data_IF_030805321879
#
_entry.id   IF_030805321879
#
_cell.length_a   1.000
_cell.length_b   1.000
_cell.length_c   1.000
_cell.angle_alpha   90.00
_cell.angle_beta   90.00
_cell.angle_gamma   90.00
#
_symmetry.space_group_name_H-M   'P 1'
#
loop_
_entity.id
_entity.type
_entity.pdbx_description
1 polymer ?
#
# COMPACT_ATOMS: atom_id res chain seq x y z
N UNK A 1 -11.18 -6.09 -8.88
CA UNK A 1 -11.77 -7.08 -9.48
C UNK A 1 -10.58 -7.43 -11.12
N UNK A 2 -9.92 -6.74 -11.82
CA UNK A 2 -9.26 -6.84 -12.66
C UNK A 2 -8.08 -7.83 -12.33
N UNK A 3 -7.66 -7.80 -11.21
CA UNK A 3 -6.02 -8.21 -10.72
C UNK A 3 -6.72 -9.67 -10.65
N UNK A 4 -8.08 -10.22 -10.19
CA UNK A 4 -8.16 -11.39 -10.64
C UNK A 4 -8.53 -11.78 -12.06
N UNK A 5 -8.95 -10.99 -12.69
CA UNK A 5 -9.31 -11.53 -13.96
C UNK A 5 -8.34 -12.09 -14.94
N UNK A 6 -6.98 -11.02 -14.45
CA UNK A 6 -5.86 -11.43 -15.44
C UNK A 6 -5.26 -13.29 -15.36
N UNK A 7 -5.98 -13.68 -14.26
CA UNK A 7 -5.30 -15.13 -14.13
C UNK A 7 -6.99 -16.27 -14.76
N UNK A 8 -7.47 -15.43 -15.45
CA UNK A 8 -8.91 -16.21 -15.25
C UNK A 8 -9.01 -16.38 -17.03
N UNK A 9 -8.08 -16.47 -17.57
CA UNK A 9 -7.81 -16.52 -19.00
C UNK A 9 -6.92 -15.46 -20.05
N UNK A 10 -6.35 -16.17 -20.93
CA UNK A 10 -5.50 -14.98 -21.16
C UNK A 10 -5.09 -15.98 -23.07
N UNK A 11 -4.26 -14.79 -23.19
CA UNK A 11 -3.63 -15.16 -24.95
C UNK A 11 -3.09 -16.65 -25.17
N UNK A 12 -2.40 -17.34 -24.18
CA UNK A 12 -1.25 -18.35 -23.70
C UNK A 12 -2.46 -19.37 -23.15
N UNK A 13 -3.27 -19.17 -22.32
CA UNK A 13 -3.97 -20.15 -21.41
C UNK A 13 -5.30 -19.79 -21.37
N UNK A 14 -5.65 -20.83 -21.66
CA UNK A 14 -7.79 -20.73 -21.55
C UNK A 14 -7.76 -20.79 -19.73
N UNK A 15 -9.51 -20.78 -19.38
CA UNK A 15 -9.28 -19.94 -18.03
C UNK A 15 -9.28 -21.92 -17.31
N UNK A 16 -8.44 -21.53 -16.06
CA UNK A 16 -7.98 -22.71 -15.17
C UNK A 16 -6.55 -23.41 -15.94
N UNK A 17 -5.93 -23.12 -16.73
CA UNK A 17 -4.87 -23.57 -17.75
C UNK A 17 -3.52 -22.80 -16.80
N UNK A 18 -3.46 -21.97 -16.40
CA UNK A 18 -2.36 -21.05 -16.02
C UNK A 18 -2.21 -21.66 -15.10
N UNK A 19 -2.56 -21.74 -13.70
CA UNK A 19 -2.06 -22.72 -12.81
C UNK A 19 -1.81 -23.63 -12.61
N UNK A 20 -2.07 -24.51 -13.16
CA UNK A 20 -1.55 -25.87 -13.44
C UNK A 20 -0.07 -25.56 -14.21
N UNK A 21 -0.23 -24.97 -15.60
CA UNK A 21 0.99 -24.57 -15.75
C UNK A 21 1.72 -24.10 -14.83
N UNK A 22 1.71 -23.03 -13.97
CA UNK A 22 3.04 -22.71 -12.86
C UNK A 22 3.33 -23.62 -11.77
N UNK A 23 2.51 -24.78 -11.21
CA UNK A 23 2.77 -25.63 -10.32
C UNK A 23 3.31 -26.73 -11.18
N UNK A 24 3.66 -26.91 -12.63
CA UNK A 24 4.75 -27.99 -13.39
C UNK A 24 5.80 -27.42 -13.08
N UNK A 25 5.64 -26.16 -12.79
CA UNK A 25 7.37 -25.68 -13.03
C UNK A 25 7.99 -25.28 -11.55
N UNK A 26 6.90 -25.59 -10.73
CA UNK A 26 7.25 -25.27 -9.19
C UNK A 26 6.62 -24.26 -8.92
N UNK A 27 6.11 -23.58 -9.43
CA UNK A 27 5.34 -22.00 -8.64
C UNK A 27 3.95 -22.25 -8.37
N UNK A 28 3.98 -21.86 -6.92
CA UNK A 28 2.76 -21.63 -6.11
C UNK A 28 2.05 -20.52 -6.35
N UNK A 29 0.77 -20.36 -6.26
CA UNK A 29 -0.37 -19.37 -6.40
C UNK A 29 -0.21 -18.84 -4.85
N UNK A 30 0.35 -17.72 -4.77
CA UNK A 30 0.01 -17.05 -3.05
C UNK A 30 1.01 -17.39 -2.37
N UNK A 31 2.16 -17.96 -2.84
CA UNK A 31 3.96 -18.30 -2.29
C UNK A 31 4.47 -17.40 -3.37
N UNK A 32 4.67 -18.57 -4.73
CA UNK A 32 5.59 -17.54 -5.78
C UNK A 32 5.40 -16.60 -6.46
N UNK A 33 4.00 -17.08 -7.04
CA UNK A 33 2.93 -16.09 -7.80
C UNK A 33 1.77 -15.54 -6.90
N UNK A 34 1.77 -13.52 -6.89
CA UNK A 34 1.04 -12.98 -6.10
C UNK A 34 1.01 -11.52 -6.88
N UNK A 35 -0.60 -10.91 -6.60
CA UNK A 35 -0.88 -9.70 -7.09
C UNK A 35 -1.51 -9.17 -5.77
N UNK A 36 -1.49 -7.36 -5.65
CA UNK A 36 -2.33 -6.86 -5.05
C UNK A 36 -2.74 -5.11 -5.95
N UNK A 37 -3.85 -4.76 -5.51
CA UNK A 37 -4.40 -3.62 -5.86
C UNK A 37 -4.53 -2.39 -4.45
N UNK A 38 -3.49 -1.21 -4.92
CA UNK A 38 -3.82 -0.11 -4.20
C UNK A 38 -4.74 0.51 -4.67
N UNK A 39 -4.70 1.80 -4.14
CA UNK A 39 -5.07 3.29 -4.94
C UNK A 39 -5.23 3.45 -6.35
N UNK A 40 -3.38 3.22 -6.60
CA UNK A 40 -3.27 4.27 -8.05
C UNK A 40 -2.04 3.11 -8.42
N UNK A 41 -1.99 1.63 -8.45
CA UNK A 41 -1.23 0.23 -8.75
C UNK A 41 -2.31 -0.31 -8.78
N UNK A 42 -1.49 -2.09 -9.39
CA UNK A 42 -2.06 -2.82 -9.36
C UNK A 42 -0.74 -3.47 -9.94
N UNK A 43 -0.07 -4.58 -8.52
CA UNK A 43 1.35 -5.25 -8.74
C UNK A 43 1.08 -6.55 -8.83
N UNK A 44 1.86 -7.20 -10.00
CA UNK A 44 1.89 -8.79 -9.93
C UNK A 44 3.11 -9.20 -9.62
N UNK A 45 3.37 -10.20 -9.12
CA UNK A 45 4.90 -10.75 -8.55
C UNK A 45 4.86 -12.02 -9.12
N UNK A 46 5.97 -12.45 -9.38
CA UNK A 46 6.39 -13.75 -9.33
C UNK A 46 7.92 -13.81 -8.98
N UNK A 47 7.94 -15.07 -8.13
CA UNK A 47 9.34 -15.56 -7.85
C UNK A 47 9.70 -16.97 -8.76
N UNK A 48 10.66 -16.66 -9.26
CA UNK A 48 10.99 -17.95 -10.17
C UNK A 48 11.70 -18.62 -9.62
N UNK A 49 11.82 -19.77 -9.30
CA UNK A 49 12.08 -21.08 -8.29
C UNK A 49 13.76 -21.50 -8.86
N UNK A 50 13.86 -21.25 -10.18
CA UNK A 50 14.40 -21.97 -10.64
C UNK A 50 14.62 -20.98 -12.41
N UNK A 51 15.90 -20.93 -12.37
CA UNK A 51 17.05 -20.58 -14.02
C UNK A 51 16.95 -21.83 -14.98
N UNK A 52 16.15 -22.43 -15.29
CA UNK A 52 15.57 -23.21 -16.56
C UNK A 52 14.62 -22.19 -17.33
N UNK A 53 15.14 -22.64 -18.46
CA UNK A 53 14.97 -21.99 -19.42
C UNK A 53 13.57 -22.22 -19.60
N UNK A 54 12.36 -23.40 -19.36
CA UNK A 54 11.35 -23.80 -19.27
C UNK A 54 10.30 -22.75 -18.39
N UNK A 55 10.88 -22.21 -17.45
CA UNK A 55 10.48 -21.89 -15.71
C UNK A 55 10.27 -20.36 -16.41
N UNK A 56 11.76 -20.08 -16.50
CA UNK A 56 11.68 -18.15 -17.43
C UNK A 56 10.46 -17.98 -18.40
N UNK A 57 10.57 -18.75 -19.42
CA UNK A 57 9.90 -18.82 -20.51
C UNK A 57 8.54 -18.51 -19.67
N UNK A 58 7.68 -19.64 -19.30
CA UNK A 58 6.58 -19.44 -18.31
C UNK A 58 6.05 -18.02 -17.72
N UNK A 59 7.41 -17.99 -17.22
CA UNK A 59 7.06 -16.50 -15.87
C UNK A 59 7.03 -16.00 -16.53
N UNK A 60 7.91 -15.24 -18.07
CA UNK A 60 7.59 -14.28 -18.67
C UNK A 60 6.35 -14.25 -19.82
N UNK A 61 5.69 -15.18 -20.11
CA UNK A 61 4.69 -15.18 -20.95
C UNK A 61 3.55 -14.96 -19.62
N UNK A 62 3.34 -15.82 -18.58
CA UNK A 62 2.30 -15.10 -18.05
C UNK A 62 2.46 -13.66 -17.64
N UNK A 63 3.60 -12.75 -17.35
CA UNK A 63 3.94 -11.66 -17.37
C UNK A 63 3.21 -10.58 -17.93
N UNK A 64 3.77 -11.18 -19.51
CA UNK A 64 3.18 -10.73 -20.82
C UNK A 64 1.54 -10.83 -21.27
N UNK A 65 1.06 -11.62 -20.52
CA UNK A 65 -0.59 -11.80 -20.95
C UNK A 65 -1.28 -10.92 -19.15
N UNK A 66 -0.38 -10.92 -18.43
CA UNK A 66 -0.59 -9.88 -17.50
C UNK A 66 -1.19 -8.45 -18.29
N UNK A 67 0.17 -7.81 -19.12
CA UNK A 67 0.16 -6.73 -19.46
C UNK A 67 -1.55 -6.51 -20.71
N UNK A 68 -1.36 -7.14 -21.53
CA UNK A 68 -2.01 -7.21 -22.73
C UNK A 68 -2.95 -8.46 -23.14
N UNK A 69 -2.60 -9.37 -22.38
CA UNK A 69 -3.43 -10.85 -23.11
C UNK A 69 -4.81 -11.39 -22.27
N UNK A 70 -5.37 -10.22 -20.85
CA UNK A 70 -6.22 -10.58 -20.76
C UNK A 70 -7.50 -10.69 -21.68
N UNK A 71 -8.49 -11.98 -20.98
CA UNK A 71 -9.36 -12.29 -22.69
C UNK A 71 -10.49 -11.96 -22.13
N UNK A 72 -10.64 -11.60 -20.58
CA UNK A 72 -11.77 -10.80 -19.98
C UNK A 72 -13.62 -11.50 -20.35
N UNK A 73 -12.92 -12.37 -20.43
CA UNK A 73 -14.90 -13.25 -21.49
C UNK A 73 -15.99 -13.05 -20.07
N UNK A 74 -16.68 -12.94 -20.25
CA UNK A 74 -17.88 -12.25 -20.07
C UNK A 74 -18.42 -13.76 -18.70
N UNK A 75 -18.25 -15.06 -19.32
CA UNK A 75 -18.52 -16.22 -18.03
C UNK A 75 -17.53 -15.84 -16.87
N UNK A 76 -16.61 -15.66 -17.43
CA UNK A 76 -15.55 -15.48 -16.21
C UNK A 76 -16.25 -14.32 -15.23
N UNK A 77 -15.74 -13.05 -16.03
CA UNK A 77 -16.44 -12.36 -14.58
C UNK A 77 -17.62 -12.32 -13.91
N UNK A 78 -18.60 -13.29 -14.52
CA UNK A 78 -19.72 -13.42 -13.79
C UNK A 78 -19.23 -14.75 -12.88
N UNK A 79 -18.25 -15.45 -12.86
CA UNK A 79 -18.33 -16.70 -11.74
C UNK A 79 -17.30 -15.87 -11.08
N UNK A 80 -16.46 -15.01 -11.02
CA UNK A 80 -15.30 -14.38 -10.09
C UNK A 80 -16.74 -12.99 -9.13
N UNK A 81 -17.31 -12.88 -9.68
CA UNK A 81 -18.40 -11.96 -8.94
C UNK A 81 -18.30 -12.62 -7.46
N UNK A 82 -18.79 -13.62 -7.30
CA UNK A 82 -19.53 -14.36 -5.97
C UNK A 82 -17.88 -14.25 -5.02
N UNK A 83 -16.55 -14.67 -5.72
CA UNK A 83 -15.56 -14.44 -5.16
C UNK A 83 -14.55 -13.08 -4.49
N UNK A 84 -15.38 -12.13 -5.47
CA UNK A 84 -14.63 -10.72 -4.93
C UNK A 84 -15.80 -9.99 -3.99
N UNK A 85 -17.20 -10.36 -3.98
CA UNK A 85 -18.27 -10.27 -3.08
C UNK A 85 -17.86 -11.42 -1.58
N UNK A 86 -17.14 -12.11 -1.42
CA UNK A 86 -16.81 -12.79 -0.36
C UNK A 86 -15.58 -12.14 0.04
N UNK A 87 -14.69 -11.83 -0.61
CA UNK A 87 -13.56 -10.99 -0.38
C UNK A 87 -14.23 -9.70 0.67
N UNK A 88 -14.96 -8.71 -0.18
CA UNK A 88 -15.50 -7.91 0.07
C UNK A 88 -16.11 -7.94 1.79
N UNK A 89 -16.68 -8.85 1.87
CA UNK A 89 -17.26 -9.20 3.29
C UNK A 89 -16.24 -9.57 4.10
N UNK A 90 -15.27 -10.19 3.80
CA UNK A 90 -14.58 -10.77 4.52
C UNK A 90 -13.23 -9.26 5.16
N UNK A 91 -13.07 -8.19 4.51
CA UNK A 91 -12.50 -7.02 3.95
C UNK A 91 -13.34 -6.32 5.40
N UNK A 92 -15.11 -6.30 5.33
CA UNK A 92 -15.72 -5.45 6.01
C UNK A 92 -15.92 -5.69 7.74
N UNK A 93 -14.36 -5.76 8.19
CA UNK A 93 -13.95 -5.74 9.97
C UNK A 93 -14.74 -3.96 10.10
N UNK A 94 -15.19 -4.26 11.73
CA UNK A 94 -15.79 -3.05 12.57
C UNK A 94 -14.15 -1.67 12.55
N UNK A 95 -13.02 -2.78 12.07
CA UNK A 95 -11.58 -1.32 11.47
C UNK A 95 -12.02 -0.96 10.68
N UNK A 96 -11.86 -1.96 9.84
CA UNK A 96 -11.89 -1.08 8.25
C UNK A 96 -13.13 -0.09 8.36
N UNK A 97 -14.29 -0.21 8.46
CA UNK A 97 -15.70 0.90 8.49
C UNK A 97 -14.90 1.95 9.60
N UNK A 98 -14.30 1.66 10.48
CA UNK A 98 -13.48 3.45 11.29
C UNK A 98 -12.77 3.45 10.55
N UNK A 99 -11.92 2.80 10.07
CA UNK A 99 -11.09 3.82 8.75
C UNK A 99 -11.66 4.15 7.93
N UNK A 100 -12.21 3.62 7.19
CA UNK A 100 -13.34 4.62 5.94
C UNK A 100 -13.88 5.91 6.63
N UNK A 101 -14.48 5.97 7.72
CA UNK A 101 -15.03 7.29 8.09
C UNK A 101 -14.19 8.39 8.30
N UNK A 102 -12.89 7.89 9.20
CA UNK A 102 -12.10 8.92 9.03
C UNK A 102 -11.58 9.47 8.13
N UNK A 103 -10.87 7.95 7.52
CA UNK A 103 -10.46 9.08 5.87
C UNK A 103 -11.79 9.77 5.24
N UNK A 104 -12.97 9.38 5.21
CA UNK A 104 -13.78 10.72 4.60
C UNK A 104 -13.93 11.78 5.14
N UNK A 105 -13.57 12.12 6.76
CA UNK A 105 -13.18 13.58 7.12
C UNK A 105 -12.13 13.92 7.14
N UNK A 106 -10.99 13.25 7.37
CA UNK A 106 -9.78 13.46 7.20
C UNK A 106 -9.22 14.32 5.94
N UNK A 107 -9.72 13.45 4.75
CA UNK A 107 -9.44 13.51 3.11
C UNK A 107 -10.92 13.61 2.27
N UNK A 108 -11.34 14.90 3.11
CA UNK A 108 -12.58 15.82 2.44
C UNK A 108 -11.90 15.86 1.38
N UNK A 109 -13.02 16.28 0.25
CA UNK A 109 -12.35 16.66 -1.01
C UNK A 109 -11.71 16.06 -1.93
N UNK A 110 -11.00 14.72 -1.71
CA UNK A 110 -9.71 14.12 -2.04
C UNK A 110 -11.08 12.61 -2.57
N UNK A 111 -10.08 12.15 -3.90
CA UNK A 111 -10.91 10.67 -4.36
C UNK A 111 -11.19 9.80 -3.35
N UNK A 112 -9.64 9.87 -2.30
CA UNK A 112 -9.65 8.33 -1.43
C UNK A 112 -10.95 8.05 -1.04
N UNK A 113 -11.36 8.14 0.05
CA UNK A 113 -13.03 8.08 0.43
C UNK A 113 -13.90 7.18 -0.40
N UNK A 114 -13.74 7.87 -1.74
CA UNK A 114 -14.73 7.09 -2.64
C UNK A 114 -14.36 5.65 -3.37
N UNK A 115 -13.02 5.49 -3.30
CA UNK A 115 -12.18 4.56 -4.42
C UNK A 115 -11.45 3.56 -3.96
N UNK A 116 -11.99 2.74 -2.38
CA UNK A 116 -11.21 1.89 -1.95
C UNK A 116 -10.93 0.53 -3.25
N UNK A 117 -9.46 0.09 -2.94
CA UNK A 117 -9.43 -0.77 -4.11
C UNK A 117 -10.56 -1.97 -4.21
N UNK A 118 -11.26 -2.55 -3.45
CA UNK A 118 -11.76 -3.70 -3.48
C UNK A 118 -13.26 -3.18 -3.94
N UNK A 119 -13.87 -1.90 -4.56
CA UNK A 119 -14.84 -1.49 -4.81
C UNK A 119 -16.15 -1.56 -4.18
N UNK A 120 -17.26 -1.17 -4.65
CA UNK A 120 -18.50 -1.19 -4.21
C UNK A 120 -19.09 -2.53 -4.56
N UNK A 121 -19.89 -3.14 -3.65
CA UNK A 121 -21.11 -4.27 -3.53
C UNK A 121 -21.69 -4.08 -5.06
N UNK A 122 -22.01 -2.83 -5.31
CA UNK A 122 -22.90 -2.20 -6.53
C UNK A 122 -21.84 -2.76 -7.70
N UNK A 123 -20.88 -2.29 -8.32
CA UNK A 123 -20.05 -2.66 -8.93
C UNK A 123 -19.46 -3.90 -9.27
N UNK A 124 -18.89 -4.43 -8.10
CA UNK A 124 -18.77 -5.88 -8.21
C UNK A 124 -19.69 -6.94 -8.83
N UNK A 125 -21.08 -6.34 -8.17
CA UNK A 125 -22.23 -7.45 -8.98
C UNK A 125 -22.65 -6.92 -10.34
N UNK A 126 -22.87 -5.76 -11.07
CA UNK A 126 -23.38 -5.45 -11.73
C UNK A 126 -22.45 -4.52 -12.75
N UNK A 127 -21.41 -4.51 -12.48
CA UNK A 127 -20.79 -3.98 -13.80
C UNK A 127 -20.25 -4.65 -15.02
N UNK A 128 -20.91 -4.02 -16.19
CA UNK A 128 -20.91 -5.10 -17.18
C UNK A 128 -19.51 -5.03 -18.35
N UNK A 129 -19.23 -6.00 -18.63
CA UNK A 129 -17.92 -6.49 -19.58
C UNK A 129 -17.09 -5.88 -20.16
N UNK A 130 -17.78 -4.46 -20.90
CA UNK A 130 -17.60 -3.26 -21.48
C UNK A 130 -16.52 -2.47 -20.32
N UNK A 131 -16.71 -2.61 -18.84
CA UNK A 131 -15.94 -1.60 -18.18
C UNK A 131 -14.88 -2.14 -18.28
N UNK A 132 -14.43 -3.55 -18.08
CA UNK A 132 -13.13 -4.45 -17.53
C UNK A 132 -12.30 -3.93 -18.91
N UNK A 133 -13.14 -4.33 -20.00
CA UNK A 133 -12.23 -4.08 -21.26
C UNK A 133 -11.87 -2.65 -21.73
N UNK A 134 -12.91 -1.63 -21.10
CA UNK A 134 -12.37 -0.11 -21.79
C UNK A 134 -11.13 -0.08 -20.53
N UNK A 135 -11.15 -0.04 -18.99
CA UNK A 135 -10.27 -0.06 -18.18
C UNK A 135 -9.03 -0.65 -18.73
N UNK A 136 -9.23 -1.92 -18.86
CA UNK A 136 -7.87 -2.29 -19.45
C UNK A 136 -6.96 -2.43 -20.42
N UNK A 137 -8.15 -1.88 -21.69
CA UNK A 137 -7.14 -0.88 -22.92
C UNK A 137 -7.16 0.37 -22.36
N UNK A 138 -6.89 0.81 -21.46
CA UNK A 138 -7.29 2.75 -20.86
C UNK A 138 -6.01 2.64 -20.66
N UNK A 139 -5.71 1.07 -19.27
CA UNK A 139 -4.72 1.79 -18.36
C UNK A 139 -3.69 0.60 -18.30
N UNK A 140 -3.88 -0.36 -18.77
CA UNK A 140 -2.50 -1.30 -19.00
C UNK A 140 -1.81 -1.54 -20.21
N UNK A 141 -1.00 -0.08 -20.72
CA UNK A 141 -0.27 0.21 -21.53
C UNK A 141 1.00 0.55 -20.97
N UNK A 142 1.84 0.05 -22.28
CA UNK A 142 3.23 0.27 -22.18
C UNK A 142 4.05 1.25 -20.93
N UNK A 143 3.50 2.33 -21.41
CA UNK A 143 3.61 4.13 -20.85
C UNK A 143 3.34 3.86 -19.47
N UNK A 144 2.45 3.36 -19.02
CA UNK A 144 1.88 2.91 -17.88
C UNK A 144 2.75 1.77 -16.77
N UNK A 145 3.20 0.92 -17.37
CA UNK A 145 4.05 0.10 -16.84
C UNK A 145 5.26 0.39 -16.86
N UNK A 146 5.61 -0.68 -15.20
CA UNK A 146 7.22 -0.88 -15.01
C UNK A 146 7.57 -2.29 -14.49
N UNK A 147 8.44 -2.77 -15.32
CA UNK A 147 8.78 -4.06 -15.21
C UNK A 147 10.50 -3.98 -14.23
N UNK A 148 10.05 -4.45 -13.22
CA UNK A 148 11.53 -5.01 -12.49
C UNK A 148 11.85 -6.19 -12.58
N UNK A 149 13.30 -6.71 -12.92
CA UNK A 149 13.66 -7.63 -12.95
C UNK A 149 15.00 -7.61 -11.80
N UNK A 150 14.80 -8.52 -10.98
CA UNK A 150 16.05 -8.93 -9.76
C UNK A 150 15.95 -10.49 -9.57
N UNK A 151 17.65 -10.42 -9.50
CA UNK A 151 18.01 -11.90 -8.75
C UNK A 151 18.98 -12.17 -9.35
N UNK A 152 19.58 -13.14 -9.56
CA UNK A 152 21.40 -13.68 -10.09
C UNK A 152 21.15 -13.69 -11.76
N UNK A 153 20.67 -12.92 -12.43
CA UNK A 153 21.21 -12.44 -13.64
C UNK A 153 21.79 -11.23 -13.86
N UNK A 154 22.49 -11.33 -15.19
CA UNK A 154 23.11 -9.96 -15.39
C UNK A 154 21.72 -8.93 -16.40
N UNK A 155 22.54 -7.74 -16.57
CA UNK A 155 21.34 -6.38 -17.14
C UNK A 155 21.06 -6.88 -18.25
N UNK A 156 22.00 -7.84 -18.89
CA UNK A 156 22.08 -7.94 -20.46
C UNK A 156 21.14 -9.34 -20.66
N UNK A 157 20.40 -10.03 -19.72
CA UNK A 157 20.18 -11.10 -19.95
C UNK A 157 18.86 -10.40 -19.41
N UNK A 158 18.31 -9.56 -18.50
CA UNK A 158 17.17 -8.77 -18.45
C UNK A 158 17.01 -7.80 -19.41
N UNK A 159 17.90 -6.85 -19.70
CA UNK A 159 17.17 -6.75 -21.37
C UNK A 159 16.90 -7.40 -22.47
N UNK A 160 17.25 -8.56 -22.51
CA UNK A 160 17.33 -9.88 -23.92
C UNK A 160 15.71 -10.04 -23.49
N UNK A 161 15.40 -9.90 -22.14
CA UNK A 161 13.92 -10.75 -21.69
C UNK A 161 13.30 -9.95 -22.24
N UNK A 162 13.04 -8.72 -21.46
CA UNK A 162 12.11 -7.83 -21.65
C UNK A 162 11.82 -7.43 -23.54
N UNK A 163 13.23 -7.30 -24.04
CA UNK A 163 12.79 -7.29 -25.82
C UNK A 163 12.27 -8.67 -26.68
N UNK A 164 12.43 -9.55 -25.90
CA UNK A 164 11.46 -11.05 -26.22
C UNK A 164 10.50 -11.34 -26.19
N UNK A 165 9.97 -11.06 -24.69
CA UNK A 165 8.21 -10.73 -24.23
C UNK A 165 7.67 -9.81 -24.32
N UNK A 166 7.80 -8.73 -24.14
CA UNK A 166 7.79 -7.31 -24.11
C UNK A 166 7.58 -6.52 -25.73
N UNK A 167 8.55 -6.83 -25.63
CA UNK A 167 9.33 -5.79 -27.57
C UNK A 167 8.27 -5.12 -28.55
N UNK A 168 7.61 -6.08 -28.81
CA UNK A 168 6.17 -6.52 -29.52
C UNK A 168 5.07 -5.71 -28.69
N UNK A 169 4.63 -5.29 -27.97
CA UNK A 169 4.26 -3.80 -26.90
C UNK A 169 3.52 -3.17 -27.92
N UNK A 170 2.36 -2.29 -29.21
CA UNK A 170 2.44 -1.56 -29.67
C UNK A 170 2.63 -0.09 -28.40
N UNK A 171 3.13 0.64 -28.87
CA UNK A 171 3.57 2.25 -28.18
C UNK A 171 1.68 2.59 -28.47
N UNK A 172 1.59 3.32 -26.95
CA UNK A 172 0.46 3.89 -26.69
C UNK A 172 0.40 5.62 -26.51
N UNK A 173 -0.58 6.06 -26.82
CA UNK A 173 -0.71 7.51 -26.59
C UNK A 173 -1.95 8.47 -25.50
N UNK A 174 -1.13 7.12 -24.11
CA UNK A 174 -2.22 7.72 -22.58
C UNK A 174 -1.97 8.52 -22.43
N UNK A 175 -3.54 8.92 -22.38
CA UNK A 175 -3.59 10.61 -21.89
C UNK A 175 -4.51 10.58 -20.52
N UNK A 176 -4.66 9.57 -19.87
CA UNK A 176 -5.45 9.49 -19.02
C UNK A 176 -4.66 10.27 -17.82
N UNK A 177 -5.48 11.40 -16.92
CA UNK A 177 -5.04 11.61 -16.00
C UNK A 177 -5.83 11.79 -14.37
N UNK A 178 -4.97 11.23 -13.59
CA UNK A 178 -5.48 10.75 -12.44
C UNK A 178 -6.25 11.86 -11.41
N UNK A 179 -7.55 11.97 -11.09
CA UNK A 179 -8.01 12.83 -10.41
C UNK A 179 -8.11 12.46 -9.08
N UNK A 180 -7.44 12.87 -8.32
CA UNK A 180 -7.23 12.22 -7.01
C UNK A 180 -8.27 13.41 -6.44
N UNK A 181 -8.74 14.18 -6.60
CA UNK A 181 -9.58 15.38 -6.14
C UNK A 181 -8.36 16.55 -5.40
N UNK A 182 -9.13 17.28 -4.72
CA UNK A 182 -8.64 18.11 -3.96
C UNK A 182 -8.56 18.53 -2.27
N UNK A 183 -7.99 18.14 -1.88
CA UNK A 183 -8.49 18.15 -0.06
C UNK A 183 -8.68 19.47 0.53
N UNK A 184 -9.77 19.57 1.19
CA UNK A 184 -10.20 20.53 1.88
C UNK A 184 -9.61 20.77 3.38
N UNK A 185 -8.69 22.14 3.47
CA UNK A 185 -7.73 22.03 4.52
C UNK A 185 -8.88 22.88 5.41
N UNK A 186 -8.75 21.97 6.69
CA UNK A 186 -9.79 22.86 7.84
C UNK A 186 -8.87 24.15 8.11
N UNK A 187 -9.88 25.19 8.07
CA UNK A 187 -9.53 26.50 8.70
C UNK A 187 -9.04 26.63 10.30
N UNK A 188 -9.99 25.64 10.92
CA UNK A 188 -10.15 25.99 12.37
C UNK A 188 -10.14 24.04 13.05
N UNK A 189 -10.09 23.81 14.24
CA UNK A 189 -9.64 22.77 14.90
C UNK A 189 -11.22 22.00 14.73
N UNK A 190 -10.92 20.88 14.18
CA UNK A 190 -12.53 20.78 14.29
C UNK A 190 -12.25 18.81 15.41
N UNK A 191 -13.33 18.16 16.42
CA UNK A 191 -13.26 17.02 17.05
C UNK A 191 -14.75 16.48 16.18
N UNK A 192 -14.14 15.23 15.80
CA UNK A 192 -15.06 13.72 15.41
C UNK A 192 -15.34 12.88 16.59
N UNK A 193 -15.90 12.46 16.64
CA UNK A 193 -16.27 11.06 17.78
C UNK A 193 -17.33 9.97 16.73
N UNK A 194 -16.80 8.73 16.71
CA UNK A 194 -16.53 8.01 15.42
C UNK A 194 -17.20 6.67 17.07
N UNK A 195 -17.89 5.78 16.31
CA UNK A 195 -18.39 4.35 17.04
C UNK A 195 -18.80 3.52 16.35
N UNK A 196 -18.48 2.37 16.26
CA UNK A 196 -18.84 1.03 16.06
C UNK A 196 -19.16 0.09 17.33
N UNK A 197 -20.08 -1.07 17.27
CA UNK A 197 -20.60 -1.85 18.31
C UNK A 197 -19.80 -3.12 18.53
N UNK A 198 -19.10 -3.18 17.32
CA UNK A 198 -17.98 -4.56 17.24
C UNK A 198 -16.58 -3.96 17.68
N UNK A 199 -15.78 -2.42 17.69
CA UNK A 199 -14.68 -2.29 18.06
C UNK A 199 -14.42 -2.78 19.42
N UNK A 200 -13.20 -3.05 19.96
CA UNK A 200 -12.16 -3.83 21.01
C UNK A 200 -11.40 -2.93 21.48
N UNK A 201 -11.51 -2.25 20.85
CA UNK A 201 -10.36 -1.11 21.25
C UNK A 201 -11.34 0.99 21.25
N UNK A 202 -10.38 1.50 21.88
CA UNK A 202 -10.73 2.97 21.74
C UNK A 202 -9.56 3.72 21.32
N UNK A 203 -9.36 4.49 20.40
CA UNK A 203 -8.13 4.92 19.90
C UNK A 203 -8.58 6.67 19.98
N UNK A 204 -7.80 7.60 20.13
CA UNK A 204 -7.68 8.92 20.00
C UNK A 204 -6.86 9.53 19.47
N UNK A 205 -6.91 10.17 18.46
CA UNK A 205 -5.93 10.91 17.88
C UNK A 205 -6.02 12.46 17.35
N UNK A 206 -4.78 12.95 17.49
CA UNK A 206 -4.74 14.51 16.71
C UNK A 206 -4.04 14.77 15.45
N UNK A 207 -4.49 14.64 14.43
CA UNK A 207 -4.30 14.77 12.80
C UNK A 207 -4.39 15.50 11.95
N UNK A 208 -2.99 16.34 11.28
CA UNK A 208 -2.81 17.85 10.57
C UNK A 208 -2.63 16.63 9.30
N UNK A 209 -4.72 17.11 8.17
CA UNK A 209 -4.14 16.76 7.20
C UNK A 209 -3.65 18.40 5.85
N UNK A 210 -2.33 17.71 5.19
CA UNK A 210 -2.35 18.62 4.00
C UNK A 210 -2.24 18.48 2.85
N UNK A 211 -2.33 19.41 1.87
CA UNK A 211 -2.47 18.61 0.31
C UNK A 211 -0.82 18.62 0.08
N UNK A 212 -0.98 17.07 -0.64
CA UNK A 212 0.33 16.62 -1.09
C UNK A 212 1.38 17.32 -1.71
N UNK A 213 2.06 17.73 -2.11
CA UNK A 213 3.13 17.97 -2.90
C UNK A 213 4.06 17.46 -3.13
N UNK A 214 4.40 16.93 -4.41
CA UNK A 214 5.21 16.34 -5.32
C UNK A 214 6.62 16.50 -5.25
N UNK A 215 7.68 15.76 -4.65
CA UNK A 215 9.32 16.38 -4.55
C UNK A 215 9.77 15.45 -5.28
N UNK A 216 10.72 15.91 -6.69
CA UNK A 216 11.33 14.61 -7.49
C UNK A 216 12.12 13.98 -5.81
N UNK A 217 12.19 12.72 -6.02
CA UNK A 217 13.56 11.72 -5.20
C UNK A 217 14.41 12.31 -5.33
N UNK A 218 15.08 13.32 -4.68
CA UNK A 218 16.83 13.48 -4.54
C UNK A 218 17.48 13.41 -3.50
N UNK A 219 18.63 13.41 -3.35
CA UNK A 219 19.24 13.03 -1.81
C UNK A 219 19.27 14.54 -1.00
N UNK A 220 18.82 15.22 -1.76
CA UNK A 220 18.81 17.11 -1.27
C UNK A 220 17.31 17.02 -0.22
N UNK A 221 16.10 16.46 -0.57
CA UNK A 221 15.06 16.53 -0.48
C UNK A 221 14.72 15.42 0.60
N UNK A 222 15.42 13.96 0.54
CA UNK A 222 15.38 12.59 1.37
C UNK A 222 15.68 12.98 2.85
N UNK A 223 17.17 14.26 2.64
CA UNK A 223 17.70 15.22 4.19
C UNK A 223 16.97 16.03 4.74
N UNK A 224 16.11 16.48 4.10
CA UNK A 224 15.01 17.43 4.85
C UNK A 224 14.37 17.05 4.98
N UNK A 225 13.54 15.74 5.07
CA UNK A 225 12.90 14.94 6.08
C UNK A 225 13.34 13.87 6.92
N UNK A 226 14.81 13.96 6.97
CA UNK A 226 15.74 13.30 7.97
C UNK A 226 15.43 13.82 9.91
N UNK A 227 15.73 15.33 9.72
CA UNK A 227 14.81 15.39 11.08
C UNK A 227 13.77 15.56 11.68
N UNK A 228 12.80 15.68 11.01
CA UNK A 228 11.43 15.76 11.00
C UNK A 228 11.27 13.78 11.60
N UNK A 229 11.71 12.65 10.71
CA UNK A 229 11.71 11.21 10.97
C UNK A 229 12.47 10.95 12.34
N UNK A 230 13.63 11.88 12.75
CA UNK A 230 14.52 11.49 13.83
C UNK A 230 13.60 12.15 15.04
N UNK A 231 12.93 13.47 14.96
CA UNK A 231 12.04 13.96 15.92
C UNK A 231 11.13 13.23 16.50
N UNK A 232 10.54 12.37 15.34
CA UNK A 232 9.31 11.34 15.67
C UNK A 232 9.61 10.29 16.38
N UNK A 233 11.25 9.91 16.02
CA UNK A 233 11.77 8.58 16.65
C UNK A 233 11.73 8.87 17.87
N UNK A 234 12.26 9.91 18.38
CA UNK A 234 12.60 10.35 19.86
C UNK A 234 11.27 10.65 20.58
N UNK A 235 9.81 11.04 19.65
CA UNK A 235 9.02 11.35 20.82
C UNK A 235 8.27 9.92 20.79
N UNK A 236 7.99 9.33 19.89
CA UNK A 236 8.05 7.47 19.72
C UNK A 236 8.52 6.89 20.94
N UNK A 237 9.64 7.35 21.02
CA UNK A 237 10.66 6.83 22.37
C UNK A 237 10.00 7.36 23.53
N UNK A 238 9.83 8.27 24.07
CA UNK A 238 8.73 9.31 25.20
C UNK A 238 7.95 8.00 25.27
N UNK A 239 7.27 8.17 24.25
CA UNK A 239 5.74 7.82 24.71
C UNK A 239 5.52 6.18 24.50
N UNK A 240 6.45 5.57 24.12
CA UNK A 240 6.53 3.77 24.78
C UNK A 240 7.20 3.89 26.24
N UNK A 241 8.07 4.78 26.86
CA UNK A 241 8.52 5.08 27.72
C UNK A 241 7.53 4.85 28.79
N UNK A 242 6.69 6.45 28.05
CA UNK A 242 5.35 6.61 29.62
C UNK A 242 4.80 5.06 29.63
N UNK A 243 4.17 4.39 28.41
CA UNK A 243 3.31 3.54 28.31
C UNK A 243 3.47 2.19 29.00
N UNK A 244 5.15 1.69 29.21
CA UNK A 244 5.29 1.05 30.70
C UNK A 244 5.41 1.74 32.67
N UNK A 245 4.66 2.62 32.01
CA UNK A 245 3.98 3.13 33.91
C UNK A 245 2.55 2.53 34.55
N UNK A 246 2.79 2.04 35.41
CA UNK A 246 1.06 1.40 35.47
C UNK A 246 0.58 2.40 35.51
N UNK A 247 0.53 3.80 35.87
CA UNK A 247 -0.36 5.08 35.59
C UNK A 247 -0.68 5.89 34.19
N UNK A 248 -0.31 4.75 33.45
CA UNK A 248 -0.10 5.62 32.13
C UNK A 248 -1.79 4.85 31.84
N UNK A 249 -2.17 6.25 30.93
CA UNK A 249 -3.79 6.36 30.95
C UNK A 249 -3.98 6.21 29.38
N UNK A 250 -2.92 5.25 28.84
CA UNK A 250 -2.80 4.38 27.40
C UNK A 250 -1.65 3.71 27.55
N UNK A 251 -2.76 2.43 26.69
CA UNK A 251 -1.80 1.03 26.26
C UNK A 251 -0.84 1.43 25.38
N UNK A 252 -0.57 2.22 24.64
CA UNK A 252 0.20 2.32 23.80
C UNK A 252 -0.10 3.94 22.66
N UNK A 253 1.03 4.46 22.09
CA UNK A 253 1.19 5.77 21.75
C UNK A 253 1.98 6.15 20.70
N UNK A 254 2.10 6.38 19.28
CA UNK A 254 3.10 6.88 18.28
C UNK A 254 2.27 7.76 17.47
N UNK A 255 3.63 8.00 17.04
CA UNK A 255 3.32 9.52 16.23
C UNK A 255 3.75 9.46 14.65
N UNK A 256 3.70 10.28 13.86
CA UNK A 256 4.23 9.79 12.14
C UNK A 256 3.63 11.25 11.42
N UNK A 257 4.47 10.90 10.18
CA UNK A 257 3.88 11.57 8.73
C UNK A 257 3.82 10.58 8.07
N UNK A 258 2.62 10.76 7.37
CA UNK A 258 2.17 9.56 6.10
C UNK A 258 1.58 10.29 5.02
N UNK A 259 2.37 9.97 3.48
CA UNK A 259 1.33 10.55 2.76
C UNK A 259 0.68 9.58 2.13
N UNK A 260 -0.68 10.07 2.34
CA UNK A 260 -2.16 9.34 1.82
C UNK A 260 -2.02 8.95 -0.04
N UNK A 261 -1.37 8.35 -0.47
CA UNK A 261 -1.61 8.24 -2.20
C UNK A 261 -1.70 9.56 -2.75
N UNK A 262 -0.21 10.03 -2.74
CA UNK A 262 0.00 11.47 -3.26
C UNK A 262 -1.45 12.22 -3.34
N UNK A 263 -2.35 12.22 -2.09
CA UNK A 263 -3.04 13.14 -1.84
C UNK A 263 -3.21 14.02 -1.40
N UNK A 264 -2.69 13.33 0.20
CA UNK A 264 -2.79 14.22 1.44
C UNK A 264 -1.06 13.81 1.69
N UNK A 265 -1.26 14.71 2.60
CA UNK A 265 0.12 14.38 3.67
C UNK A 265 -0.53 14.72 4.81
N UNK A 266 -0.06 13.52 5.85
CA UNK A 266 -0.86 14.08 7.40
C UNK A 266 0.02 13.32 8.21
N UNK A 267 0.33 14.63 9.48
CA UNK A 267 0.78 14.36 10.05
C UNK A 267 0.10 13.85 11.71
N UNK A 268 0.35 12.68 11.97
CA UNK A 268 -0.51 11.97 13.33
C UNK A 268 -0.12 11.92 14.73
N UNK A 269 -0.83 11.81 15.23
CA UNK A 269 -0.30 11.58 16.93
C UNK A 269 -1.62 11.07 17.61
N UNK A 270 -1.45 10.12 17.79
CA UNK A 270 -2.99 8.51 18.04
C UNK A 270 -2.23 7.74 19.19
N UNK A 271 -3.19 7.33 19.97
CA UNK A 271 -2.74 6.40 21.40
C UNK A 271 -4.48 5.51 21.12
N UNK A 272 -3.88 4.37 21.69
CA UNK A 272 -5.18 3.53 21.92
C UNK A 272 -5.30 3.10 23.93
N UNK A 273 -6.51 3.28 24.03
CA UNK A 273 -6.89 3.50 25.34
C UNK A 273 -8.10 2.50 25.52
N UNK A 274 -8.20 1.71 27.02
CA UNK A 274 -9.66 2.00 27.20
C UNK A 274 -10.28 3.15 27.72
N UNK A 275 -11.83 2.56 27.19
CA UNK A 275 -12.77 3.46 26.62
C UNK A 275 -13.11 4.61 27.70
N UNK A 276 -12.99 3.96 28.91
CA UNK A 276 -12.86 5.15 30.05
C UNK A 276 -11.58 6.26 30.17
N UNK A 277 -11.03 5.69 29.50
CA UNK A 277 -9.44 6.81 29.76
C UNK A 277 -9.34 7.78 28.31
N UNK A 278 -9.65 7.62 27.70
CA UNK A 278 -9.73 8.16 25.79
C UNK A 278 -8.80 9.65 26.51
N UNK A 279 -10.16 10.45 27.32
CA UNK A 279 -9.85 11.95 27.54
C UNK A 279 -7.89 11.90 28.34
N UNK A 280 -7.74 11.44 29.55
CA UNK A 280 -6.54 11.75 30.08
C UNK A 280 -5.47 10.88 29.15
N UNK A 281 -6.16 10.33 28.07
CA UNK A 281 -4.83 9.60 26.62
C UNK A 281 -4.47 10.94 25.68
N UNK A 282 -5.97 10.87 25.40
CA UNK A 282 -5.96 12.30 24.38
C UNK A 282 -4.80 13.47 25.30
N UNK A 283 -5.27 13.75 26.40
CA UNK A 283 -4.61 14.86 27.16
C UNK A 283 -2.72 14.44 27.52
N UNK A 284 -2.35 13.17 27.44
CA UNK A 284 -1.00 12.62 27.71
C UNK A 284 -0.55 12.70 26.52
N UNK A 285 -1.05 12.44 25.71
CA UNK A 285 0.04 12.61 23.53
C UNK A 285 0.15 13.62 23.51
N UNK A 286 -0.93 14.59 23.69
CA UNK A 286 -0.68 15.82 23.53
C UNK A 286 0.04 17.04 24.33
N UNK A 287 0.05 16.41 25.77
CA UNK A 287 1.16 17.31 26.56
C UNK A 287 2.34 16.84 26.02
N UNK A 288 2.72 15.50 25.83
CA UNK A 288 4.26 15.04 25.60
C UNK A 288 4.57 15.96 24.26
N UNK A 289 3.27 15.96 23.12
CA UNK A 289 3.87 16.62 21.70
C UNK A 289 4.50 18.18 22.05
N UNK A 290 3.32 18.87 22.49
CA UNK A 290 3.33 19.72 23.39
C UNK A 290 5.17 20.26 23.72
N UNK A 291 5.28 19.41 24.86
CA UNK A 291 6.40 19.30 25.51
C UNK A 291 7.59 19.02 24.80
N UNK A 292 7.50 18.01 23.43
CA UNK A 292 8.69 18.31 22.54
C UNK A 292 8.68 19.40 21.38
N UNK A 293 7.84 19.87 21.20
CA UNK A 293 7.41 21.34 20.27
C UNK A 293 8.87 22.08 21.14
N UNK A 294 8.34 22.60 22.10
CA UNK A 294 8.47 23.81 23.37
C UNK A 294 9.82 23.80 23.69
N UNK A 295 10.14 22.16 23.96
CA UNK A 295 11.23 22.23 24.87
C UNK A 295 12.49 21.45 23.85
N UNK A 296 12.01 20.68 23.02
CA UNK A 296 12.85 19.58 22.16
C UNK A 296 12.75 18.61 23.12
N UNK A 297 14.28 18.06 22.57
CA UNK A 297 15.22 16.67 22.69
C UNK A 297 16.27 17.03 23.44
N UNK A 298 16.60 16.18 24.07
CA UNK A 298 18.07 16.18 24.93
C UNK A 298 19.06 15.61 23.74
N UNK A 299 20.53 15.54 24.34
CA UNK A 299 21.42 14.64 23.59
C UNK A 299 21.76 13.41 23.61
N UNK A 300 21.46 12.65 25.00
CA UNK A 300 20.71 11.30 25.37
C UNK A 300 20.16 10.64 24.08
N UNK A 301 18.57 11.53 24.13
CA UNK A 301 17.13 11.38 23.11
C UNK A 301 17.87 10.95 21.52
N UNK A 302 18.64 11.84 21.43
CA UNK A 302 19.46 12.11 20.14
C UNK A 302 19.98 10.87 20.00
N UNK A 303 21.06 10.63 20.61
CA UNK A 303 22.13 9.83 20.25
C UNK A 303 21.50 8.42 20.38
N UNK A 304 20.82 8.10 21.20
CA UNK A 304 19.74 6.79 21.16
C UNK A 304 18.98 6.39 19.98
N UNK A 305 18.33 7.62 19.14
CA UNK A 305 17.19 7.88 17.88
C UNK A 305 18.65 7.40 16.87
N UNK A 306 19.76 7.95 16.45
CA UNK A 306 20.48 8.07 15.58
C UNK A 306 21.02 6.40 15.79
N UNK A 307 21.62 5.77 17.15
CA UNK A 307 21.96 4.68 17.12
C UNK A 307 21.06 3.67 16.52
N UNK A 308 19.84 3.38 17.08
CA UNK A 308 19.00 2.21 16.36
C UNK A 308 18.39 3.16 14.47
N UNK A 309 18.42 4.10 14.48
CA UNK A 309 18.04 4.66 12.63
C UNK A 309 19.40 3.69 12.09
N UNK A 310 20.66 4.03 12.57
CA UNK A 310 21.57 3.71 11.81
C UNK A 310 21.84 2.24 11.57
N UNK A 311 21.32 1.57 13.34
CA UNK A 311 21.42 -0.08 13.30
C UNK A 311 20.54 -0.95 11.99
N UNK A 312 19.09 0.25 11.83
CA UNK A 312 18.34 -0.38 11.16
C UNK A 312 18.46 -0.29 9.72
N UNK A 313 18.98 0.57 9.29
CA UNK A 313 19.82 0.73 7.78
C UNK A 313 21.02 -0.23 7.99
N UNK A 314 21.29 -0.35 8.58
CA UNK A 314 22.40 -1.45 8.52
C UNK A 314 22.20 -3.18 8.34
N UNK A 315 21.64 -3.50 8.82
CA UNK A 315 20.05 -4.56 9.30
C UNK A 315 19.37 -4.54 7.75
N UNK A 316 19.40 -3.29 7.29
CA UNK A 316 17.96 -3.33 5.75
C UNK A 316 19.55 -3.73 4.82
N UNK A 317 20.71 -3.43 4.67
CA UNK A 317 21.59 -3.52 4.01
C UNK A 317 22.16 -4.37 3.68
N UNK A 318 21.90 -5.54 4.55
CA UNK A 318 22.80 -6.74 5.03
C UNK A 318 21.95 -7.84 4.52
N UNK A 319 20.73 -7.55 4.41
CA UNK A 319 19.59 -8.48 3.92
C UNK A 319 19.12 -7.96 2.35
N UNK A 320 20.05 -7.23 1.70
CA UNK A 320 19.53 -7.25 0.59
C UNK A 320 20.93 -7.31 -0.18
N UNK A 321 22.24 -7.80 0.54
CA UNK A 321 23.16 -8.07 0.04
C UNK A 321 23.90 -9.48 0.48
N UNK A 322 22.71 -10.27 1.35
CA UNK A 322 22.76 -11.84 1.30
C UNK A 322 21.57 -12.12 0.62
N UNK A 323 21.39 -12.94 -0.68
CA UNK A 323 20.30 -13.58 -1.15
C UNK A 323 20.14 -14.73 -0.41
N UNK A 324 19.58 -14.94 0.61
CA UNK A 324 19.20 -15.96 1.77
C UNK A 324 19.51 -17.21 0.36
N UNK A 325 20.01 -18.11 1.25
CA UNK A 325 20.06 -19.27 0.69
C UNK A 325 19.39 -20.24 1.47
N UNK A 326 18.49 -20.67 0.76
CA UNK A 326 17.38 -22.00 1.43
C UNK A 326 17.24 -22.98 0.39
#
# INVERSE_FOLDING_TARGET
FLEHMVFNGSTHFKRGEMIPAMQKEGLGLGGDANAYTAFDETVYMMDVPSMKESTVNLAFTIMRDFADGALLEESAIDAERGIITSEYKVRDSAGYRVMKEVFSIMLDGTRIPDRYPIGTLEVIRTAPREKFINYYRTHYVPSQMQLVIAGDITPEQGKAWVEKYFGSMKKDNYSFQTDRGTLKTATETTAHWITNKEATSTEASINIARPYVKKPDTVSNRNKDIPLNVAYAMLNRRLEKMAKNADCPFISAEGGRMDIVEAAEVDSIQTQADYKNWKPALAAIEQELRRAIEFGFNKEELAEARSNITAAAELSLIHISEPTRH
#
